data_IF_229776144809
#
_entry.id   IF_229776144809
#
_cell.length_a   1.000
_cell.length_b   1.000
_cell.length_c   1.000
_cell.angle_alpha   90.00
_cell.angle_beta   90.00
_cell.angle_gamma   90.00
#
_symmetry.space_group_name_H-M   'P 1'
#
loop_
_entity.id
_entity.type
_entity.pdbx_description
1 polymer ?
#
# COMPACT_ATOMS: atom_id res chain seq x y z
N UNK A 1 -5.12 14.51 -4.15
CA UNK A 1 -5.05 12.91 -3.83
C UNK A 1 -3.63 13.27 -2.58
N UNK A 2 -2.50 14.02 -2.86
CA UNK A 2 -1.39 14.51 -1.87
C UNK A 2 -2.40 14.33 -0.82
N UNK A 3 -3.32 15.27 -0.27
CA UNK A 3 -4.30 15.20 1.43
C UNK A 3 -4.48 13.89 1.83
N UNK A 4 -5.43 13.35 0.85
CA UNK A 4 -5.78 11.99 1.31
C UNK A 4 -4.33 10.78 1.67
N UNK A 5 -3.37 11.03 0.76
CA UNK A 5 -2.48 10.21 1.57
C UNK A 5 -1.31 10.59 2.60
N UNK A 6 -1.86 11.95 2.41
CA UNK A 6 -0.98 12.64 3.96
C UNK A 6 -1.95 12.14 5.22
N UNK A 7 -3.28 12.07 5.08
CA UNK A 7 -4.35 11.81 6.03
C UNK A 7 -3.64 10.35 6.38
N UNK A 8 -3.89 9.22 4.96
CA UNK A 8 -3.92 7.92 5.39
C UNK A 8 -2.63 7.66 6.47
N UNK A 9 -1.38 8.31 6.32
CA UNK A 9 -0.18 8.36 6.97
C UNK A 9 -0.12 8.86 8.05
N UNK A 10 -0.88 9.92 8.20
CA UNK A 10 -1.51 10.31 9.59
C UNK A 10 -2.13 9.27 10.82
N UNK A 11 -2.89 8.51 9.85
CA UNK A 11 -3.67 8.01 10.92
C UNK A 11 -3.57 6.61 11.26
N UNK A 12 -2.31 5.83 10.57
CA UNK A 12 -1.79 4.94 10.58
C UNK A 12 -0.36 4.99 11.32
N UNK A 13 -0.03 6.06 11.47
CA UNK A 13 1.24 6.71 12.51
C UNK A 13 0.24 6.75 13.81
N UNK A 14 -0.77 7.57 13.99
CA UNK A 14 -1.50 7.45 15.41
C UNK A 14 -1.76 6.24 15.97
N UNK A 15 -2.08 5.65 15.07
CA UNK A 15 -3.03 3.85 15.16
C UNK A 15 -1.13 3.00 15.66
N UNK A 16 -0.58 3.37 15.32
CA UNK A 16 0.95 2.71 15.38
C UNK A 16 1.33 3.42 16.60
N UNK A 17 1.11 4.80 17.12
CA UNK A 17 1.62 5.24 19.12
C UNK A 17 0.36 4.80 19.62
N UNK A 18 -0.49 4.43 19.25
CA UNK A 18 -1.26 3.74 20.39
C UNK A 18 -1.65 2.41 20.36
N UNK A 19 -1.65 1.90 19.34
CA UNK A 19 -1.51 0.13 19.24
C UNK A 19 -0.62 -0.69 19.39
N UNK A 20 0.73 -0.05 19.23
CA UNK A 20 1.93 -0.96 19.48
C UNK A 20 2.72 -0.99 21.14
N UNK A 21 3.61 -1.28 21.83
CA UNK A 21 4.87 -0.94 22.47
C UNK A 21 6.13 -1.11 22.15
N UNK A 22 6.28 -0.90 20.97
CA UNK A 22 7.29 -0.86 19.77
C UNK A 22 7.56 0.18 19.63
N UNK A 23 9.20 0.66 19.87
CA UNK A 23 10.09 1.70 19.58
C UNK A 23 10.31 2.51 18.76
N UNK A 24 9.18 2.21 17.35
CA UNK A 24 9.30 2.25 15.98
C UNK A 24 7.95 2.67 15.15
N UNK A 25 6.76 3.47 15.55
CA UNK A 25 5.48 3.83 14.57
C UNK A 25 5.99 4.29 13.26
N UNK A 26 7.09 5.11 13.14
CA UNK A 26 7.24 5.38 11.74
C UNK A 26 7.77 4.06 10.59
N UNK A 27 8.17 2.59 11.08
CA UNK A 27 8.34 1.78 10.77
C UNK A 27 7.31 1.35 10.48
N UNK A 28 5.97 0.96 11.56
CA UNK A 28 5.02 0.21 11.27
C UNK A 28 4.04 0.97 10.04
N UNK A 29 4.09 1.87 10.21
CA UNK A 29 3.51 2.32 8.92
C UNK A 29 3.75 2.32 7.49
N UNK A 30 5.27 2.02 7.29
CA UNK A 30 5.81 1.74 6.20
C UNK A 30 5.77 0.46 5.44
N UNK A 31 6.13 -0.15 6.79
CA UNK A 31 5.58 -2.05 6.27
C UNK A 31 3.83 -1.87 5.90
N UNK A 32 3.63 -1.39 6.63
CA UNK A 32 1.98 -1.69 6.42
C UNK A 32 1.40 -1.14 4.68
N UNK A 33 2.26 0.02 4.61
CA UNK A 33 2.10 1.00 3.62
C UNK A 33 2.91 -0.32 2.23
N UNK A 34 4.04 -0.69 2.57
CA UNK A 34 4.72 -1.67 1.48
C UNK A 34 3.61 -2.91 1.35
N UNK A 35 3.39 -3.45 2.35
CA UNK A 35 2.89 -4.41 2.17
C UNK A 35 1.18 -4.29 1.22
N UNK A 36 0.34 -3.29 1.41
CA UNK A 36 -0.80 -3.36 0.50
C UNK A 36 0.53 -2.65 -0.73
N UNK A 37 0.93 -1.51 -0.78
CA UNK A 37 1.22 -1.58 -2.05
C UNK A 37 1.85 -2.58 -2.88
N UNK A 38 2.53 -3.47 -2.29
CA UNK A 38 3.06 -5.22 -2.82
C UNK A 38 1.74 -6.10 -3.62
N UNK A 39 0.85 -6.05 -2.88
CA UNK A 39 -0.66 -6.39 -3.07
C UNK A 39 -1.00 -5.94 -4.52
N UNK A 40 -0.81 -4.49 -4.76
CA UNK A 40 -1.33 -3.77 -5.98
C UNK A 40 -0.41 -4.28 -6.78
N UNK A 41 0.76 -3.83 -6.75
CA UNK A 41 2.10 -4.36 -7.88
C UNK A 41 2.16 -5.61 -8.25
N UNK A 42 1.78 -7.02 -7.15
CA UNK A 42 1.64 -8.27 -7.75
C UNK A 42 0.18 -8.76 -8.87
N UNK A 43 -0.82 -7.57 -8.50
CA UNK A 43 -2.04 -7.58 -9.27
C UNK A 43 -1.62 -7.22 -10.51
N UNK A 44 -1.33 -5.28 -10.58
CA UNK A 44 -0.98 -4.72 -12.03
C UNK A 44 0.40 -5.64 -12.52
N UNK A 45 1.12 -6.17 -12.32
CA UNK A 45 2.09 -7.72 -12.53
C UNK A 45 1.15 -8.26 -13.22
N UNK A 46 -0.32 -9.19 -12.48
CA UNK A 46 -0.79 -10.25 -13.09
C UNK A 46 -1.44 -9.89 -14.37
N UNK A 47 -1.91 -8.34 -13.85
CA UNK A 47 -2.87 -7.81 -14.99
C UNK A 47 -1.81 -8.02 -16.69
N UNK A 48 -1.04 -7.49 -16.25
CA UNK A 48 0.43 -7.09 -17.53
C UNK A 48 0.77 -8.54 -18.16
N UNK A 49 1.06 -9.31 -17.36
CA UNK A 49 0.90 -10.95 -17.82
C UNK A 49 -0.08 -11.32 -18.86
N UNK A 50 -1.25 -11.04 -18.42
CA UNK A 50 -2.17 -11.62 -19.07
C UNK A 50 -2.74 -10.91 -20.00
N UNK A 51 -2.43 -9.09 -20.28
CA UNK A 51 -2.47 -8.74 -21.36
C UNK A 51 -1.04 -9.19 -22.88
N UNK A 52 -0.04 -9.80 -22.50
CA UNK A 52 0.70 -10.22 -23.05
C UNK A 52 0.52 -11.71 -24.40
N UNK A 53 0.50 -11.93 -25.34
CA UNK A 53 0.06 -12.34 -26.15
C UNK A 53 0.48 -13.99 -25.22
N UNK A 54 0.16 -14.90 -26.15
CA UNK A 54 0.12 -16.09 -25.60
C UNK A 54 1.56 -17.13 -25.63
N UNK A 55 2.27 -16.67 -27.10
CA UNK A 55 3.55 -16.91 -27.37
C UNK A 55 4.57 -16.36 -27.15
N UNK A 56 4.50 -15.29 -25.91
CA UNK A 56 5.90 -14.70 -25.61
C UNK A 56 6.33 -15.64 -24.51
N UNK A 57 7.61 -15.95 -25.60
CA UNK A 57 8.67 -16.64 -24.19
C UNK A 57 9.32 -16.06 -22.93
N UNK A 58 8.80 -16.63 -21.91
CA UNK A 58 9.21 -15.68 -20.34
C UNK A 58 10.52 -16.36 -19.95
N UNK A 59 11.52 -16.57 -20.87
CA UNK A 59 12.92 -17.27 -19.77
C UNK A 59 13.64 -15.77 -19.45
N UNK A 60 13.56 -15.82 -17.90
CA UNK A 60 14.54 -15.46 -17.59
C UNK A 60 13.66 -13.96 -16.54
N UNK A 61 12.50 -14.55 -16.61
CA UNK A 61 11.48 -12.95 -16.08
C UNK A 61 11.53 -13.18 -14.78
N UNK A 62 11.29 -14.54 -13.98
CA UNK A 62 11.73 -14.28 -12.73
C UNK A 62 13.34 -13.63 -12.04
N UNK A 63 13.94 -13.14 -12.87
CA UNK A 63 14.89 -12.09 -12.82
C UNK A 63 14.95 -10.82 -12.60
N UNK A 64 13.84 -10.68 -13.80
CA UNK A 64 12.94 -9.25 -13.28
C UNK A 64 12.45 -9.12 -12.75
N UNK A 65 11.48 -9.95 -11.96
CA UNK A 65 10.41 -9.63 -11.47
C UNK A 65 11.51 -9.68 -9.72
N UNK A 66 12.49 -10.40 -9.42
CA UNK A 66 13.43 -10.01 -8.55
C UNK A 66 14.02 -8.34 -8.57
N UNK A 67 14.37 -8.32 -9.53
CA UNK A 67 15.03 -6.69 -9.85
C UNK A 67 13.92 -5.81 -9.23
N UNK A 68 12.66 -5.74 -10.14
CA UNK A 68 11.62 -5.17 -9.66
C UNK A 68 11.09 -4.69 -8.23
N UNK A 69 11.19 -6.25 -7.44
CA UNK A 69 10.56 -6.11 -6.51
C UNK A 69 11.58 -5.29 -5.37
N UNK A 70 13.61 -5.81 -5.51
CA UNK A 70 14.10 -4.83 -5.12
C UNK A 70 14.39 -3.34 -5.56
N UNK A 71 14.13 -2.60 -6.67
CA UNK A 71 13.74 -1.10 -6.84
C UNK A 71 12.64 -0.70 -6.02
N UNK A 72 11.12 -1.76 -5.68
CA UNK A 72 9.84 -0.83 -5.29
C UNK A 72 10.67 -1.35 -3.71
N UNK A 73 11.04 -1.71 -3.11
CA UNK A 73 11.21 -1.82 -1.62
C UNK A 73 12.16 -0.72 -1.19
N UNK A 74 13.44 -0.59 -2.15
CA UNK A 74 14.84 0.63 -2.23
C UNK A 74 13.31 2.08 -2.38
N UNK A 75 13.12 2.29 -3.47
CA UNK A 75 12.30 3.34 -3.65
C UNK A 75 10.78 3.69 -2.54
N UNK A 76 10.61 2.70 -2.13
CA UNK A 76 9.25 2.83 -1.66
C UNK A 76 10.29 3.26 0.32
N UNK A 77 10.75 2.90 0.81
CA UNK A 77 12.04 3.11 1.39
C UNK A 77 11.88 4.37 1.71
N UNK A 78 12.88 5.04 0.70
CA UNK A 78 13.38 6.23 0.24
C UNK A 78 12.25 7.26 0.26
N UNK A 79 10.80 6.86 -0.70
CA UNK A 79 9.41 7.88 -0.64
C UNK A 79 9.18 8.19 0.38
N UNK A 80 9.06 7.01 1.45
CA UNK A 80 8.34 7.02 2.96
C UNK A 80 9.20 7.74 4.18
N UNK A 81 10.40 7.13 4.53
CA UNK A 81 11.43 7.97 5.08
C UNK A 81 12.01 8.85 4.90
N UNK A 82 10.77 9.81 5.22
CA UNK A 82 11.30 11.24 5.58
C UNK A 82 10.88 11.72 6.70
N UNK A 83 11.27 11.75 8.07
CA UNK A 83 11.31 12.21 9.22
C UNK A 83 10.00 13.60 8.97
N UNK A 84 11.07 14.76 8.71
CA UNK A 84 10.25 16.15 8.66
C UNK A 84 8.82 15.87 8.21
N UNK A 85 8.46 15.13 6.99
CA UNK A 85 7.10 15.05 5.93
C UNK A 85 5.84 14.80 6.84
N UNK A 86 6.67 13.68 8.11
CA UNK A 86 5.54 13.19 8.86
C UNK A 86 5.62 14.26 10.30
N UNK A 87 6.18 14.96 10.65
CA UNK A 87 5.93 15.46 11.59
C UNK A 87 4.65 16.92 11.00
N UNK A 88 4.90 16.90 9.50
CA UNK A 88 4.15 18.23 8.95
C UNK A 88 3.25 17.59 8.74
N UNK A 89 2.53 16.22 8.61
CA UNK A 89 1.56 15.32 8.72
C UNK A 89 0.45 15.39 10.38
N UNK A 90 1.24 15.33 10.93
CA UNK A 90 0.69 15.26 12.41
C UNK A 90 0.33 17.09 12.62
N UNK A 91 1.31 17.70 12.60
CA UNK A 91 0.69 19.47 12.81
C UNK A 91 -0.74 19.48 11.68
N UNK A 92 -0.82 19.20 10.15
CA UNK A 92 -2.05 19.51 9.60
C UNK A 92 -2.81 18.86 9.77
N UNK A 93 -3.06 17.69 11.02
CA UNK A 93 -4.16 17.03 11.23
C UNK A 93 -4.46 16.98 12.65
N UNK A 94 -3.76 17.43 13.49
CA UNK A 94 -3.80 17.61 15.32
C UNK A 94 -5.14 17.87 15.66
N UNK A 95 -5.99 18.93 14.95
CA UNK A 95 -7.11 19.95 15.71
C UNK A 95 -8.22 19.40 15.02
N UNK A 96 -8.37 18.02 14.50
CA UNK A 96 -9.25 16.99 14.23
C UNK A 96 -10.51 17.14 15.34
N UNK A 97 -11.62 16.80 14.89
CA UNK A 97 -12.57 16.68 15.75
C UNK A 97 -12.99 14.84 15.96
N UNK A 98 -13.60 14.70 17.24
CA UNK A 98 -13.83 13.48 17.30
C UNK A 98 -14.54 12.93 16.13
N UNK A 99 -15.59 13.34 15.53
CA UNK A 99 -16.24 13.12 14.48
C UNK A 99 -15.22 12.59 13.17
N UNK A 100 -14.63 14.11 12.89
CA UNK A 100 -14.05 13.64 11.72
C UNK A 100 -12.82 12.62 12.07
N UNK A 101 -12.41 12.65 13.31
CA UNK A 101 -11.79 11.04 13.04
C UNK A 101 -11.79 9.77 12.97
N UNK A 102 -13.61 10.07 13.66
CA UNK A 102 -14.27 8.41 13.06
C UNK A 102 -14.19 8.35 12.01
N UNK A 103 -14.84 9.52 11.10
CA UNK A 103 -14.98 9.01 9.32
C UNK A 103 -13.78 8.72 8.81
N UNK A 104 -12.20 9.69 9.51
CA UNK A 104 -11.01 9.30 8.44
C UNK A 104 -10.45 7.73 9.04
N UNK A 105 -10.87 7.21 10.09
CA UNK A 105 -10.68 5.85 10.45
C UNK A 105 -11.41 5.19 9.71
N UNK A 106 -12.55 5.33 9.22
CA UNK A 106 -13.30 4.09 8.45
C UNK A 106 -12.94 4.58 6.64
N UNK A 107 -12.51 5.85 6.43
CA UNK A 107 -12.36 5.78 5.33
C UNK A 107 -10.64 5.07 4.81
N UNK A 108 -9.75 5.34 5.79
CA UNK A 108 -8.57 4.48 5.81
C UNK A 108 -8.86 3.31 6.47
N UNK A 109 -9.47 2.51 6.87
CA UNK A 109 -9.60 0.60 6.84
C UNK A 109 -10.49 0.68 5.73
N UNK A 110 -11.55 1.28 4.92
CA UNK A 110 -12.33 0.97 3.70
C UNK A 110 -10.76 1.05 2.84
N UNK A 111 -9.27 1.68 2.78
CA UNK A 111 -8.66 1.65 1.49
C UNK A 111 -8.41 0.81 1.90
N UNK A 112 -7.40 0.13 3.18
CA UNK A 112 -6.58 -0.80 3.60
C UNK A 112 -7.06 -2.20 3.26
N UNK A 113 -8.73 -2.56 3.81
CA UNK A 113 -9.44 -3.49 3.58
C UNK A 113 -9.85 -3.84 1.84
N UNK A 114 -10.28 -2.62 1.52
CA UNK A 114 -10.68 -2.94 0.05
C UNK A 114 -9.45 -2.80 -0.63
N UNK A 115 -8.19 -2.40 -0.84
CA UNK A 115 -6.95 -2.69 -1.85
C UNK A 115 -6.29 -3.67 -1.83
N UNK A 116 -6.39 -4.15 -0.38
CA UNK A 116 -5.81 -5.76 -0.08
C UNK A 116 -7.36 -7.25 -0.80
N UNK A 117 -8.21 -6.81 -0.13
CA UNK A 117 -9.32 -7.77 -0.37
C UNK A 117 -9.53 -7.41 -2.04
N UNK A 118 -10.00 -6.58 -1.93
CA UNK A 118 -10.13 -6.09 -3.85
C UNK A 118 -8.81 -6.77 -4.98
N UNK A 119 -8.18 -6.70 -4.28
CA UNK A 119 -6.89 -7.36 -4.99
C UNK A 119 -7.18 -8.72 -5.59
N UNK A 120 -7.05 -9.37 -4.09
CA UNK A 120 -7.53 -10.86 -4.11
C UNK A 120 -8.43 -11.53 -5.21
N UNK A 121 -9.62 -10.48 -4.53
CA UNK A 121 -10.50 -11.22 -5.28
C UNK A 121 -10.94 -10.70 -6.89
N UNK A 122 -10.59 -9.93 -7.16
CA UNK A 122 -10.00 -10.00 -8.59
C UNK A 122 -9.12 -10.64 -9.16
N UNK A 123 -8.24 -10.88 -8.30
CA UNK A 123 -7.24 -11.91 -8.58
C UNK A 123 -8.35 -13.38 -8.92
N UNK A 124 -8.63 -13.76 -7.87
CA UNK A 124 -9.98 -15.12 -7.91
C UNK A 124 -11.07 -15.37 -9.18
N UNK A 125 -11.72 -13.68 -9.07
CA UNK A 125 -12.58 -13.65 -10.81
C UNK A 125 -12.26 -13.48 -11.56
N UNK A 126 -10.53 -13.16 -12.19
CA UNK A 126 -10.17 -13.85 -13.40
C UNK A 126 -9.85 -14.70 -13.74
N UNK A 127 -8.93 -15.42 -12.83
CA UNK A 127 -8.28 -16.99 -12.55
C UNK A 127 -9.84 -17.85 -12.75
N UNK A 128 -10.99 -17.44 -12.93
CA UNK A 128 -12.41 -18.60 -12.69
C UNK A 128 -13.17 -18.07 -14.24
N UNK A 129 -13.18 -17.12 -13.82
CA UNK A 129 -14.21 -16.35 -15.22
C UNK A 129 -13.63 -15.94 -16.78
N UNK A 130 -12.87 -14.68 -16.53
CA UNK A 130 -12.26 -14.20 -17.15
C UNK A 130 -11.75 -14.59 -18.89
N UNK A 131 -10.90 -15.90 -18.48
CA UNK A 131 -10.59 -16.33 -18.90
C UNK A 131 -10.04 -18.27 -18.78
N UNK A 132 -11.28 -18.69 -19.01
CA UNK A 132 -11.48 -20.05 -19.77
C UNK A 132 -11.60 -20.06 -21.30
#
# INVERSE_FOLDING_TARGET
>A
MRRFYSYLIYKLYTWALNGSGYNTPIFNVIVTLACVHSFQLIFLMFIAFKCLPANTHLSGWLNYVAILAILFLISHYYVFYNKERWEGYVKEFENETPKQSLKGKIYVLSYLIGSTIGVIWLMYFMSVYLFK
#
